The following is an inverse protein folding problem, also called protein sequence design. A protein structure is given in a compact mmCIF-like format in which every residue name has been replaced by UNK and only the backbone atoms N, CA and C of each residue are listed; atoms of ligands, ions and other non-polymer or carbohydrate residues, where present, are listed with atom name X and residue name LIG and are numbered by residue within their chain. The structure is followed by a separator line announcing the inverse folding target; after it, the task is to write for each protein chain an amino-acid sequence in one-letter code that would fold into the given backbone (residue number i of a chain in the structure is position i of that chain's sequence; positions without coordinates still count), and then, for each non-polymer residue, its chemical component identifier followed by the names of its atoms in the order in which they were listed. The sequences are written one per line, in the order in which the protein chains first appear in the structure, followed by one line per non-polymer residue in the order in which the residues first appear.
data_IF_130248689114
#
_entry.id   IF_130248689114
#
_cell.length_a   1.000
_cell.length_b   1.000
_cell.length_c   1.000
_cell.angle_alpha   90.00
_cell.angle_beta   90.00
_cell.angle_gamma   90.00
#
_symmetry.space_group_name_H-M   'P 1'
#
loop_
_entity.id
_entity.type
_entity.pdbx_description
1 polymer ?
#
# COMPACT_ATOMS: atom_id res chain seq x y z
N UNK A 1 -18.00 -0.63 7.56
CA UNK A 1 -17.89 -1.52 6.01
C UNK A 1 -17.26 -0.29 5.54
N UNK A 2 -15.81 -0.52 5.07
CA UNK A 2 -15.49 0.41 4.11
C UNK A 2 -16.19 0.69 2.49
N UNK A 3 -16.15 1.52 1.59
CA UNK A 3 -16.94 1.48 0.64
C UNK A 3 -15.42 2.05 -0.35
N UNK A 4 -15.26 1.05 -1.13
CA UNK A 4 -14.50 0.96 -2.10
C UNK A 4 -15.19 1.76 -3.51
N UNK A 5 -14.12 2.45 -4.13
CA UNK A 5 -15.09 3.39 -5.67
C UNK A 5 -13.74 3.51 -6.27
N UNK A 6 -14.27 2.96 -7.66
CA UNK A 6 -13.07 3.38 -8.47
C UNK A 6 -13.81 3.56 -9.98
N UNK A 7 -13.00 3.86 -11.17
CA UNK A 7 -13.33 4.41 -12.39
C UNK A 7 -13.79 3.29 -13.44
N UNK A 8 -13.59 2.36 -12.45
CA UNK A 8 -13.77 0.80 -13.50
C UNK A 8 -14.13 -0.43 -12.47
N UNK A 9 -14.94 -1.20 -12.82
CA UNK A 9 -15.22 -2.08 -12.10
C UNK A 9 -13.84 -3.11 -11.95
N UNK A 10 -13.24 -2.93 -12.99
CA UNK A 10 -11.34 -3.46 -12.96
C UNK A 10 -10.84 -2.74 -11.64
N UNK A 11 -10.80 -1.59 -11.81
CA UNK A 11 -10.35 -0.72 -10.40
C UNK A 11 -10.63 -0.87 -9.16
N UNK A 12 -12.12 -1.36 -9.18
CA UNK A 12 -12.51 -1.57 -7.65
C UNK A 12 -12.49 -3.03 -7.47
N UNK A 13 -12.11 -3.96 -8.02
CA UNK A 13 -11.65 -5.47 -7.68
C UNK A 13 -9.80 -5.08 -7.39
N UNK A 14 -9.48 -4.32 -8.19
CA UNK A 14 -7.78 -4.09 -7.83
C UNK A 14 -7.65 -3.68 -6.58
N UNK A 15 -8.54 -2.35 -6.00
CA UNK A 15 -8.62 -1.78 -4.84
C UNK A 15 -8.88 -2.50 -3.83
N UNK A 16 -10.05 -3.73 -4.26
CA UNK A 16 -10.08 -4.08 -2.85
C UNK A 16 -9.38 -5.78 -2.72
N UNK A 17 -8.62 -5.72 -3.60
CA UNK A 17 -7.80 -7.16 -3.37
C UNK A 17 -6.12 -6.56 -2.85
N UNK A 18 -5.91 -5.17 -2.65
CA UNK A 18 -5.09 -4.51 -2.28
C UNK A 18 -5.44 -4.40 -0.53
N UNK A 19 -6.74 -4.35 -0.61
CA UNK A 19 -7.30 -3.92 1.09
C UNK A 19 -7.43 -5.19 1.60
N UNK A 20 -7.58 -6.52 1.50
CA UNK A 20 -7.53 -7.72 1.23
C UNK A 20 -6.34 -7.55 2.18
N UNK A 21 -5.18 -7.89 1.45
CA UNK A 21 -3.71 -7.96 1.71
C UNK A 21 -3.13 -7.44 2.96
N UNK A 22 -3.63 -5.88 2.94
CA UNK A 22 -3.38 -4.99 3.57
C UNK A 22 -4.28 -5.30 5.22
N UNK A 23 -4.72 -5.62 4.90
CA UNK A 23 -6.03 -6.34 6.08
C UNK A 23 -4.87 -7.43 6.86
N UNK A 24 -4.13 -8.58 5.41
CA UNK A 24 -3.26 -9.32 6.97
C UNK A 24 -1.96 -9.03 7.49
N UNK A 25 -1.85 -7.49 7.40
CA UNK A 25 -0.56 -7.47 8.12
C UNK A 25 -0.14 -7.05 9.34
N UNK A 26 0.72 -6.56 10.25
CA UNK A 26 0.45 -6.45 11.48
C UNK A 26 0.10 -5.09 11.59
N UNK A 27 -0.51 -4.10 13.09
CA UNK A 27 -0.77 -3.31 13.37
C UNK A 27 -0.01 -1.88 12.84
N UNK A 28 1.24 -2.27 13.28
CA UNK A 28 2.61 -1.49 13.34
C UNK A 28 2.92 -1.66 11.92
N UNK A 29 3.02 -2.65 10.91
CA UNK A 29 3.04 -2.16 9.29
C UNK A 29 2.41 -1.75 8.94
N UNK A 30 0.86 -1.74 9.30
CA UNK A 30 0.18 -0.77 8.74
C UNK A 30 0.17 0.68 9.05
N UNK A 31 0.92 1.07 10.41
CA UNK A 31 0.83 2.41 11.19
C UNK A 31 1.87 3.23 9.96
N UNK A 32 3.24 2.34 9.72
CA UNK A 32 4.45 2.81 8.78
C UNK A 32 3.78 2.91 7.75
N UNK A 33 3.00 2.30 6.86
CA UNK A 33 2.46 2.36 5.48
C UNK A 33 1.49 3.33 5.28
N UNK A 34 0.47 4.41 6.72
CA UNK A 34 0.14 4.95 6.51
C UNK A 34 0.75 6.58 6.84
N UNK A 35 2.32 6.40 7.37
CA UNK A 35 3.24 7.44 7.51
C UNK A 35 3.90 7.88 6.15
N UNK A 36 4.36 6.18 5.33
CA UNK A 36 5.02 6.08 4.10
C UNK A 36 3.63 7.00 3.19
N UNK A 37 2.31 6.57 2.86
CA UNK A 37 1.59 7.05 2.46
C UNK A 37 1.33 8.42 1.99
N UNK A 38 2.06 9.30 2.74
CA UNK A 38 1.77 11.25 3.38
C UNK A 38 3.07 11.40 1.98
N UNK A 39 4.25 10.66 1.83
CA UNK A 39 5.28 11.39 1.35
C UNK A 39 5.34 10.93 0.06
N UNK A 40 4.93 11.98 -0.90
CA UNK A 40 4.51 11.84 -2.45
C UNK A 40 5.93 11.63 -2.72
N UNK A 41 7.10 11.56 -2.90
CA UNK A 41 8.22 11.08 -3.23
C UNK A 41 8.22 9.31 -2.68
N UNK A 42 8.19 8.66 -1.78
CA UNK A 42 7.66 7.04 -1.45
C UNK A 42 7.34 6.38 -2.58
N UNK A 43 5.98 7.22 -3.01
CA UNK A 43 5.36 6.62 -4.00
C UNK A 43 5.99 6.63 -5.23
N UNK A 44 7.08 6.96 -5.92
CA UNK A 44 8.12 7.12 -6.49
C UNK A 44 9.18 5.50 -6.22
N UNK A 45 9.36 5.35 -5.17
CA UNK A 45 9.92 4.03 -4.83
C UNK A 45 9.39 2.70 -5.41
N UNK A 46 8.09 2.74 -4.97
CA UNK A 46 7.30 1.57 -6.04
C UNK A 46 7.06 1.01 -7.01
N UNK A 47 7.86 1.96 -8.22
CA UNK A 47 7.64 2.05 -9.18
C UNK A 47 9.61 1.36 -9.82
N UNK A 48 10.04 0.72 -8.52
CA UNK A 48 11.26 0.09 -9.12
C UNK A 48 12.04 -0.60 -7.84
N UNK A 49 12.70 -1.95 -8.51
CA UNK A 49 12.84 -2.83 -7.45
C UNK A 49 13.60 -2.13 -6.34
N UNK A 50 14.78 -1.86 -6.75
CA UNK A 50 15.93 -0.99 -5.80
C UNK A 50 14.51 -0.14 -4.23
N UNK A 51 13.76 0.53 -5.20
CA UNK A 51 12.66 1.38 -4.52
C UNK A 51 12.12 0.45 -3.15
N UNK A 52 11.19 -0.37 -4.16
CA UNK A 52 10.37 -1.85 -3.51
C UNK A 52 11.19 -2.41 -2.62
N UNK A 53 12.58 -2.57 -2.18
CA UNK A 53 13.48 -3.00 -1.69
C UNK A 53 13.39 -2.09 -0.24
N UNK A 54 13.84 -0.91 -0.60
CA UNK A 54 13.76 0.06 0.42
C UNK A 54 12.68 0.47 1.57
N UNK A 55 11.39 0.20 0.19
CA UNK A 55 10.20 -0.16 0.96
C UNK A 55 9.66 -1.10 1.98
N UNK A 56 10.60 -1.90 1.53
CA UNK A 56 10.01 -3.46 2.71
C UNK A 56 11.01 -3.13 3.71
N UNK A 57 12.02 -2.64 3.71
CA UNK A 57 13.13 -2.08 5.11
C UNK A 57 12.28 -1.23 5.94
N UNK A 58 11.73 -0.40 5.05
CA UNK A 58 10.93 0.62 6.34
C UNK A 58 9.74 0.07 6.83
N UNK A 59 9.22 -0.63 6.21
CA UNK A 59 8.25 -1.56 7.12
C UNK A 59 8.57 -2.36 7.99
N UNK A 60 9.47 -3.04 8.50
CA UNK A 60 10.27 -3.79 8.68
C UNK A 60 9.99 -4.90 8.19
N UNK A 61 9.85 -5.19 7.16
CA UNK A 61 10.01 -6.89 6.25
C UNK A 61 11.32 -7.26 5.32
#
# INVERSE_FOLDING_TARGET
MIKVTGNSDLDIDLKTEALQELSKLPTEVLARLVELSKIKKALGYLSTETGFATIKTVLGN
#
